data_IF_077690279564
#
_entry.id   IF_077690279564
#
_cell.length_a   1.000
_cell.length_b   1.000
_cell.length_c   1.000
_cell.angle_alpha   90.00
_cell.angle_beta   90.00
_cell.angle_gamma   90.00
#
_symmetry.space_group_name_H-M   'P 1'
#
loop_
_entity.id
_entity.type
_entity.pdbx_description
1 polymer ?
#
# COMPACT_ATOMS: atom_id res chain seq x y z
N UNK A 1 31.50 93.46 11.70
CA UNK A 1 30.80 92.37 10.87
C UNK A 1 30.79 91.30 12.09
N UNK A 2 29.47 90.67 12.30
CA UNK A 2 29.68 89.25 12.57
C UNK A 2 29.02 89.07 14.17
N UNK A 3 27.54 89.23 13.63
CA UNK A 3 26.25 88.81 15.07
C UNK A 3 26.57 87.13 15.09
N UNK A 4 26.55 86.24 15.96
CA UNK A 4 26.00 85.29 16.37
C UNK A 4 24.84 84.69 16.66
N UNK A 5 24.30 83.49 16.03
CA UNK A 5 22.88 83.51 16.36
C UNK A 5 23.22 82.61 17.52
N UNK A 6 22.25 82.65 18.66
CA UNK A 6 21.48 81.32 19.59
C UNK A 6 20.60 80.50 18.77
N UNK A 7 21.08 79.05 19.09
CA UNK A 7 20.62 78.20 18.31
C UNK A 7 19.51 77.21 19.38
N UNK A 8 18.46 77.27 19.68
CA UNK A 8 17.41 76.81 20.27
C UNK A 8 17.28 75.13 19.93
N UNK A 9 17.23 74.21 20.86
CA UNK A 9 16.83 72.58 20.85
C UNK A 9 16.29 72.38 21.24
N UNK A 10 14.87 72.32 20.94
CA UNK A 10 13.67 71.46 21.12
C UNK A 10 14.03 70.29 21.29
N UNK A 11 13.86 69.34 22.20
CA UNK A 11 13.88 68.13 22.71
C UNK A 11 12.50 67.63 22.61
N UNK A 12 11.94 66.30 21.61
CA UNK A 12 11.14 66.08 21.58
C UNK A 12 10.99 64.91 21.86
N UNK A 13 10.18 64.56 23.50
CA UNK A 13 9.96 63.09 24.34
C UNK A 13 9.02 62.32 23.37
N UNK A 14 9.42 61.44 22.10
CA UNK A 14 8.16 60.96 21.46
C UNK A 14 8.35 59.53 22.77
N UNK A 15 7.49 59.47 23.61
CA UNK A 15 6.75 58.56 24.57
C UNK A 15 6.14 57.29 23.32
N UNK A 16 6.76 56.06 23.33
CA UNK A 16 6.49 55.10 22.70
C UNK A 16 5.85 53.82 24.01
N UNK A 17 4.25 53.97 23.44
CA UNK A 17 3.43 53.37 24.44
C UNK A 17 3.87 51.80 23.68
N UNK A 18 4.70 51.38 24.40
CA UNK A 18 4.89 49.64 24.22
C UNK A 18 2.99 49.21 24.73
N UNK A 19 2.75 48.25 23.76
CA UNK A 19 1.58 47.94 23.32
C UNK A 19 1.96 46.88 23.93
N UNK A 20 1.51 46.25 25.38
CA UNK A 20 1.81 44.59 25.49
C UNK A 20 1.08 43.84 24.72
N UNK A 21 1.47 43.26 23.52
CA UNK A 21 0.95 42.29 23.13
C UNK A 21 0.20 41.15 24.13
N UNK A 22 -1.13 40.56 24.21
CA UNK A 22 -1.20 39.65 25.14
C UNK A 22 -0.63 38.50 25.04
N UNK A 23 -0.03 38.05 25.56
CA UNK A 23 0.54 36.53 25.47
C UNK A 23 -0.58 35.18 25.53
N UNK A 24 -0.38 35.18 24.08
CA UNK A 24 -1.44 33.74 23.63
C UNK A 24 -1.03 32.52 24.48
N UNK A 25 -1.37 32.36 25.80
CA UNK A 25 -0.85 31.42 26.17
C UNK A 25 -0.59 30.09 25.70
N UNK A 26 -0.04 29.46 25.39
CA UNK A 26 0.41 28.25 24.26
C UNK A 26 -0.64 27.18 24.79
N UNK A 27 -1.35 26.15 23.48
CA UNK A 27 -2.36 25.78 24.15
C UNK A 27 -1.99 24.32 25.25
N UNK A 28 -2.54 23.64 26.08
CA UNK A 28 -1.92 22.33 27.05
C UNK A 28 -1.48 21.71 26.59
N UNK A 29 -0.56 20.52 26.41
CA UNK A 29 -0.13 19.35 26.37
C UNK A 29 -1.73 18.82 26.03
N UNK A 30 -1.86 17.36 24.83
CA UNK A 30 -3.41 16.72 25.62
C UNK A 30 -3.07 15.73 26.63
N UNK A 31 -3.98 15.20 26.50
CA UNK A 31 -3.86 13.73 27.96
C UNK A 31 -4.64 12.99 27.57
N UNK A 32 -4.44 11.52 27.57
CA UNK A 32 -4.90 10.40 27.36
C UNK A 32 -6.47 10.12 27.24
N UNK A 33 -6.84 9.73 26.19
CA UNK A 33 -8.44 9.64 26.83
C UNK A 33 -8.92 11.27 26.00
N UNK A 34 -7.93 12.22 25.99
CA UNK A 34 -8.78 13.75 25.65
C UNK A 34 -9.64 13.50 24.05
N UNK A 35 -10.73 13.98 24.11
CA UNK A 35 -11.17 14.28 22.50
C UNK A 35 -10.91 15.81 22.06
N UNK A 36 -9.85 16.14 21.12
CA UNK A 36 -9.55 17.30 20.29
C UNK A 36 -10.79 17.75 19.59
N UNK A 37 -10.74 19.06 19.80
CA UNK A 37 -12.21 19.79 19.42
C UNK A 37 -11.30 20.68 18.31
N UNK A 38 -9.97 21.19 18.31
CA UNK A 38 -9.33 21.83 17.38
C UNK A 38 -7.97 21.31 17.22
N UNK A 39 -7.63 21.88 15.70
CA UNK A 39 -6.31 21.07 15.90
C UNK A 39 -5.18 21.56 16.59
N UNK A 40 -4.30 19.96 17.36
CA UNK A 40 -3.21 20.03 18.02
C UNK A 40 -2.03 19.77 17.35
N UNK A 41 -0.69 20.29 18.46
CA UNK A 41 0.35 20.06 17.96
C UNK A 41 0.47 18.75 19.37
N UNK A 42 1.24 17.94 20.09
CA UNK A 42 2.22 17.50 20.96
C UNK A 42 3.35 18.10 20.67
N UNK A 43 4.01 18.59 22.23
CA UNK A 43 4.65 19.36 22.66
C UNK A 43 5.76 17.83 23.09
N UNK A 44 5.14 17.26 23.66
CA UNK A 44 6.13 15.95 24.19
C UNK A 44 5.14 14.59 23.90
N UNK A 45 5.83 13.67 24.13
CA UNK A 45 5.59 12.05 23.90
C UNK A 45 4.67 12.05 24.92
N UNK A 46 3.69 11.12 25.03
CA UNK A 46 2.24 10.99 25.49
C UNK A 46 2.16 9.60 25.96
N UNK A 47 2.38 8.63 26.54
CA UNK A 47 1.97 7.64 27.32
C UNK A 47 0.84 7.32 28.38
N UNK A 48 0.37 6.21 27.39
CA UNK A 48 -1.01 6.00 28.00
C UNK A 48 -1.29 4.88 28.18
N UNK A 49 -1.80 4.51 29.53
CA UNK A 49 -1.89 3.30 30.66
C UNK A 49 -3.00 2.69 30.93
N UNK A 50 -4.47 3.62 29.73
CA UNK A 50 -5.60 3.14 29.87
C UNK A 50 -6.23 3.67 28.68
N UNK A 51 -7.32 2.94 27.92
CA UNK A 51 -8.76 4.18 27.42
C UNK A 51 -7.46 4.13 25.68
N UNK A 52 -8.28 4.78 24.70
CA UNK A 52 -7.96 5.18 23.68
C UNK A 52 -6.67 6.52 23.66
N UNK A 53 -5.81 6.31 22.77
CA UNK A 53 -5.09 7.26 23.26
C UNK A 53 -5.32 8.97 23.25
N UNK A 54 -6.10 9.09 22.20
CA UNK A 54 -6.51 10.75 21.70
C UNK A 54 -7.78 10.19 20.68
N UNK A 55 -8.97 10.99 20.68
CA UNK A 55 -10.09 11.27 20.00
C UNK A 55 -9.76 12.53 19.27
N UNK A 56 -10.17 12.41 18.00
CA UNK A 56 -10.16 13.47 16.85
C UNK A 56 -12.12 13.74 16.44
N UNK A 57 -12.34 14.84 16.76
CA UNK A 57 -13.18 15.52 16.02
C UNK A 57 -13.46 15.89 14.89
N UNK A 58 -14.73 15.59 14.01
CA UNK A 58 -14.52 16.68 12.70
C UNK A 58 -13.52 18.04 12.43
N UNK A 59 -13.00 17.22 11.11
CA UNK A 59 -12.13 18.40 11.10
C UNK A 59 -10.83 19.22 11.57
N UNK A 60 -10.46 18.27 12.62
CA UNK A 60 -8.87 18.43 13.97
C UNK A 60 -7.91 17.57 12.66
N UNK A 61 -7.09 18.25 12.83
CA UNK A 61 -5.82 17.61 12.25
C UNK A 61 -4.77 17.54 14.10
N UNK A 62 -4.43 16.54 14.14
CA UNK A 62 -3.65 16.06 15.08
C UNK A 62 -2.20 16.12 14.39
N UNK A 63 -0.91 17.17 15.02
CA UNK A 63 0.31 16.65 14.66
C UNK A 63 0.70 16.03 15.65
N UNK A 64 1.71 15.02 15.98
CA UNK A 64 2.35 14.40 16.45
C UNK A 64 3.32 15.29 16.97
N UNK A 65 4.10 15.90 16.01
CA UNK A 65 5.35 17.14 16.29
C UNK A 65 6.66 16.37 16.55
N UNK A 66 6.58 15.32 15.74
CA UNK A 66 7.43 14.64 15.97
C UNK A 66 7.75 13.18 17.13
N UNK A 67 6.78 13.46 18.35
CA UNK A 67 6.19 12.97 19.27
C UNK A 67 5.90 11.74 19.01
N UNK A 68 5.92 10.76 20.24
CA UNK A 68 5.03 9.60 20.35
C UNK A 68 3.85 9.66 21.16
N UNK A 69 3.25 9.10 20.76
CA UNK A 69 1.59 8.54 21.46
C UNK A 69 1.90 6.57 21.59
N UNK A 70 2.01 6.12 22.67
CA UNK A 70 2.41 5.12 22.88
C UNK A 70 1.33 4.42 24.33
N UNK A 71 0.45 3.11 23.85
CA UNK A 71 -0.40 2.41 24.49
C UNK A 71 0.07 1.66 25.46
N UNK A 72 -0.91 1.35 25.91
CA UNK A 72 -0.54 -0.61 26.76
C UNK A 72 -0.90 -1.68 25.93
N UNK A 73 -0.60 -1.38 24.43
CA UNK A 73 -0.51 -2.49 23.86
C UNK A 73 -2.57 -3.32 23.14
N UNK A 74 -3.75 -2.70 24.04
CA UNK A 74 -4.71 -3.06 24.05
C UNK A 74 -5.29 -1.55 23.50
N UNK A 75 -7.00 -1.73 22.97
CA UNK A 75 -7.34 -0.54 22.22
C UNK A 75 -6.71 0.51 20.71
N UNK A 76 -7.39 1.72 21.13
CA UNK A 76 -6.95 2.49 19.91
C UNK A 76 -6.30 3.33 19.96
N UNK A 77 -4.81 3.88 19.66
CA UNK A 77 -4.05 4.77 19.48
C UNK A 77 -4.79 6.28 19.10
N UNK A 78 -5.13 6.41 18.04
CA UNK A 78 -5.93 7.70 17.59
C UNK A 78 -7.18 7.06 16.94
N UNK A 79 -8.34 7.93 17.92
CA UNK A 79 -9.34 7.55 17.19
C UNK A 79 -10.45 8.77 16.57
N UNK A 80 -10.68 8.43 14.91
CA UNK A 80 -11.36 9.47 14.12
C UNK A 80 -12.40 9.63 14.00
N UNK A 81 -13.12 10.90 14.42
CA UNK A 81 -14.68 10.89 13.81
C UNK A 81 -14.74 10.49 12.71
N UNK A 82 -15.78 9.67 12.67
CA UNK A 82 -16.51 9.33 10.84
C UNK A 82 -17.43 10.26 10.19
N UNK A 83 -17.44 11.46 10.99
CA UNK A 83 -17.88 12.70 10.11
C UNK A 83 -17.10 13.39 9.81
N UNK A 84 -16.79 14.49 8.61
CA UNK A 84 -15.77 15.72 8.51
C UNK A 84 -14.26 14.89 7.85
N UNK A 85 -13.54 15.72 7.81
CA UNK A 85 -11.81 15.43 7.25
C UNK A 85 -11.14 15.36 8.41
N UNK A 86 -9.98 14.32 9.02
CA UNK A 86 -8.90 14.09 10.00
C UNK A 86 -7.86 14.01 9.38
N UNK A 87 -7.09 14.48 9.82
CA UNK A 87 -5.62 14.79 9.72
C UNK A 87 -4.95 13.94 10.90
N UNK A 88 -3.76 12.99 10.61
CA UNK A 88 -3.25 12.45 11.20
C UNK A 88 -1.63 12.69 10.76
N UNK A 89 -0.28 13.23 11.44
CA UNK A 89 0.44 13.37 10.99
C UNK A 89 1.63 13.80 11.94
N UNK A 90 2.71 13.46 11.04
CA UNK A 90 4.70 14.06 12.07
C UNK A 90 4.59 13.26 12.79
N UNK A 91 4.96 12.14 13.32
CA UNK A 91 5.43 11.57 14.70
C UNK A 91 5.20 9.79 14.62
N UNK A 92 5.19 9.53 15.60
CA UNK A 92 4.79 7.76 15.93
C UNK A 92 3.52 7.40 17.12
N UNK A 93 2.72 6.87 16.09
CA UNK A 93 2.03 5.95 17.46
C UNK A 93 2.36 4.27 17.58
N UNK A 94 2.14 4.15 18.26
CA UNK A 94 2.83 2.53 19.15
C UNK A 94 2.50 2.02 19.82
N UNK A 95 2.55 0.69 20.27
CA UNK A 95 1.40 -0.37 21.20
C UNK A 95 0.37 0.02 21.71
N UNK A 96 -0.69 -0.46 20.64
CA UNK A 96 -1.95 -0.46 20.20
C UNK A 96 -2.57 -1.52 20.13
N UNK A 97 -3.75 -1.56 20.34
CA UNK A 97 -4.27 -2.61 19.85
C UNK A 97 -4.94 -2.29 18.08
N UNK A 98 -5.29 -1.61 17.84
CA UNK A 98 -5.66 -0.53 16.41
C UNK A 98 -5.01 0.85 16.76
N UNK A 99 -3.69 1.03 15.35
CA UNK A 99 -2.79 2.53 15.66
C UNK A 99 -3.81 3.43 15.65
N UNK A 100 -4.31 3.52 14.10
CA UNK A 100 -5.77 4.55 14.38
C UNK A 100 -7.17 3.98 13.41
N UNK A 101 -8.18 3.78 14.21
CA UNK A 101 -9.60 3.99 13.93
C UNK A 101 -10.27 4.68 14.30
N UNK A 102 -11.31 4.36 13.30
CA UNK A 102 -12.70 5.30 13.48
C UNK A 102 -13.58 5.25 14.08
N UNK A 103 -14.30 5.84 14.67
CA UNK A 103 -15.49 5.91 15.93
C UNK A 103 -16.39 6.36 15.42
N UNK A 104 -17.81 5.99 15.64
CA UNK A 104 -19.32 6.59 15.68
C UNK A 104 -19.30 8.08 16.11
N UNK A 105 -19.02 8.88 15.26
CA UNK A 105 -19.26 10.36 16.54
C UNK A 105 -21.15 11.06 15.93
N UNK A 106 -21.31 10.44 14.71
CA UNK A 106 -22.54 10.95 14.55
C UNK A 106 -23.44 9.33 13.71
N UNK A 107 -24.90 9.81 13.68
CA UNK A 107 -25.73 8.62 12.71
C UNK A 107 -25.21 8.71 11.45
N UNK A 108 -25.13 7.24 11.17
CA UNK A 108 -24.42 7.73 9.54
C UNK A 108 -25.80 7.53 8.45
N UNK A 109 -27.34 7.63 9.20
CA UNK A 109 -28.42 7.74 8.47
C UNK A 109 -28.63 8.89 8.48
N UNK A 110 -27.86 9.95 8.99
CA UNK A 110 -28.74 11.39 9.18
C UNK A 110 -28.12 12.29 7.75
N UNK A 111 -28.76 12.08 6.80
CA UNK A 111 -28.64 12.96 5.67
C UNK A 111 -28.04 14.54 5.64
N UNK A 112 -27.77 15.17 6.83
CA UNK A 112 -26.89 16.11 7.15
C UNK A 112 -25.30 16.02 7.57
N UNK A 113 -24.88 14.28 7.58
CA UNK A 113 -23.77 14.15 8.20
C UNK A 113 -22.89 13.66 6.96
N UNK A 114 -21.83 14.19 6.30
CA UNK A 114 -21.24 13.17 5.03
C UNK A 114 -19.92 13.10 6.10
N UNK A 115 -19.62 11.71 5.95
CA UNK A 115 -18.28 11.14 5.77
C UNK A 115 -17.49 12.30 5.03
N UNK A 116 -16.07 12.50 6.33
CA UNK A 116 -15.06 12.80 5.15
C UNK A 116 -13.69 12.35 5.67
N UNK A 117 -12.88 12.50 4.57
CA UNK A 117 -11.56 11.50 4.20
C UNK A 117 -10.64 11.57 5.65
N UNK A 118 -9.68 10.60 6.01
CA UNK A 118 -8.81 10.47 6.52
C UNK A 118 -7.40 10.57 6.04
N UNK A 119 -6.87 11.22 6.37
CA UNK A 119 -5.30 11.42 5.73
C UNK A 119 -3.94 11.59 7.20
N UNK A 120 -3.44 10.34 6.25
CA UNK A 120 -2.16 10.30 7.65
C UNK A 120 -1.20 10.20 6.92
N UNK A 121 -0.08 10.92 7.40
CA UNK A 121 1.05 11.38 6.54
C UNK A 121 2.47 11.69 7.58
N UNK A 122 3.08 11.17 7.11
CA UNK A 122 4.42 11.20 7.74
C UNK A 122 4.35 10.95 9.49
N UNK A 123 3.76 9.36 9.52
CA UNK A 123 3.55 8.54 10.72
C UNK A 123 4.00 7.71 10.91
N UNK A 124 4.65 7.32 11.61
CA UNK A 124 5.54 5.92 11.82
C UNK A 124 4.30 4.80 12.61
N UNK A 125 3.69 3.81 12.30
CA UNK A 125 2.83 3.11 13.24
C UNK A 125 3.83 2.02 13.57
N UNK A 126 3.68 1.45 14.29
CA UNK A 126 4.53 0.38 14.84
C UNK A 126 3.69 -0.37 15.92
N UNK A 127 4.32 -1.49 16.80
CA UNK A 127 3.85 -2.78 17.72
C UNK A 127 2.61 -2.48 17.87
N UNK A 128 1.52 -2.38 17.05
CA UNK A 128 0.19 -2.90 17.00
C UNK A 128 -0.29 -3.72 16.49
N UNK A 129 -1.54 -4.65 16.43
CA UNK A 129 -2.16 -5.19 15.81
C UNK A 129 -2.51 -5.34 14.46
N UNK A 130 -3.50 -3.83 14.59
CA UNK A 130 -3.78 -3.29 13.04
C UNK A 130 -3.17 -1.72 13.42
N UNK A 131 -2.51 -1.58 12.03
CA UNK A 131 -1.68 -0.02 11.94
C UNK A 131 -3.15 1.11 11.76
N UNK A 132 -3.43 1.18 10.60
CA UNK A 132 -4.48 2.02 10.24
C UNK A 132 -6.23 1.46 10.06
N UNK A 133 -6.90 1.17 10.57
CA UNK A 133 -8.11 0.63 10.38
C UNK A 133 -9.14 1.54 9.55
N UNK A 134 -9.36 1.48 8.31
CA UNK A 134 -10.11 2.06 7.44
C UNK A 134 -11.73 1.52 6.95
N UNK A 135 -12.11 -0.21 7.78
CA UNK A 135 -12.91 -0.68 7.68
C UNK A 135 -14.74 -0.33 8.16
N UNK A 136 -14.22 0.89 9.16
CA UNK A 136 -15.49 1.04 10.28
C UNK A 136 -16.25 -0.06 10.76
N UNK A 137 -17.14 0.00 11.04
CA UNK A 137 -17.88 -1.38 11.90
C UNK A 137 -17.80 -2.36 10.90
N UNK A 138 -17.17 -3.63 11.89
CA UNK A 138 -16.91 -4.63 10.90
C UNK A 138 -18.29 -5.35 10.34
N UNK A 139 -18.47 -5.50 9.14
CA UNK A 139 -19.54 -6.25 8.71
C UNK A 139 -20.53 -6.02 8.43
N UNK A 140 -20.52 -4.54 8.84
CA UNK A 140 -21.62 -3.58 7.77
C UNK A 140 -20.80 -2.61 6.75
N UNK A 141 -20.00 -2.57 7.41
CA UNK A 141 -19.16 -1.27 6.39
C UNK A 141 -19.67 0.50 6.81
N UNK A 142 -20.42 0.09 7.96
CA UNK A 142 -20.88 1.65 8.66
C UNK A 142 -19.54 2.20 9.13
N UNK A 143 -19.35 3.85 9.07
CA UNK A 143 -18.65 4.50 9.67
C UNK A 143 -16.83 4.32 8.66
N UNK A 144 -16.86 3.72 7.58
CA UNK A 144 -15.58 3.52 6.65
C UNK A 144 -15.23 4.82 6.58
N UNK A 145 -14.14 5.30 6.09
CA UNK A 145 -13.57 6.39 5.81
C UNK A 145 -12.55 6.31 4.94
N UNK A 146 -12.89 7.09 3.59
CA UNK A 146 -11.76 6.75 2.22
C UNK A 146 -10.54 7.81 3.17
N UNK A 147 -9.27 6.55 2.77
CA UNK A 147 -8.00 6.72 3.52
C UNK A 147 -7.13 6.84 2.92
N UNK A 148 -6.45 7.94 2.97
CA UNK A 148 -4.82 8.43 2.21
C UNK A 148 -3.72 8.53 3.08
N UNK A 149 -2.94 7.54 2.62
CA UNK A 149 -1.47 7.64 3.47
C UNK A 149 -0.19 7.99 2.79
N UNK A 150 0.34 8.62 3.50
CA UNK A 150 1.84 9.64 2.54
C UNK A 150 2.55 9.41 3.49
N UNK A 151 3.66 9.12 2.69
CA UNK A 151 5.02 9.17 3.45
C UNK A 151 5.55 8.74 4.75
N UNK A 152 4.96 7.78 5.27
CA UNK A 152 4.43 6.97 6.05
C UNK A 152 5.04 5.49 6.15
N UNK A 153 5.28 4.97 7.49
CA UNK A 153 6.25 3.87 7.87
C UNK A 153 5.04 3.04 8.92
N UNK A 154 5.35 1.47 8.41
CA UNK A 154 4.32 0.76 9.13
C UNK A 154 4.84 -0.91 9.33
N UNK A 155 5.39 -1.04 10.58
CA UNK A 155 5.97 -2.29 10.87
C UNK A 155 5.78 -3.14 12.14
N UNK A 156 5.98 -4.08 11.74
CA UNK A 156 5.75 -4.99 12.98
C UNK A 156 4.13 -5.13 13.58
N UNK A 157 3.59 -5.49 12.61
CA UNK A 157 1.88 -5.05 12.43
C UNK A 157 1.50 -6.46 12.17
N UNK A 158 0.29 -6.76 12.78
CA UNK A 158 -0.27 -8.03 11.61
C UNK A 158 -0.94 -7.56 10.71
N UNK A 159 -1.40 -6.63 10.42
CA UNK A 159 -1.86 -5.92 9.25
C UNK A 159 -1.68 -4.01 9.76
N UNK A 160 -0.79 -3.45 8.18
CA UNK A 160 -0.33 -2.62 8.72
C UNK A 160 -1.33 -1.62 8.50
N UNK A 161 -2.37 -2.20 7.55
CA UNK A 161 -3.56 -1.04 6.80
C UNK A 161 -4.69 -2.11 6.47
N UNK A 162 -5.89 -1.92 7.45
CA UNK A 162 -7.10 -2.98 7.22
C UNK A 162 -8.27 -2.18 6.26
N UNK A 163 -8.64 -2.26 4.63
CA UNK A 163 -9.57 -1.74 4.35
C UNK A 163 -10.75 -2.63 4.38
N UNK A 164 -12.04 -3.14 4.94
CA UNK A 164 -12.91 -3.64 5.29
C UNK A 164 -13.57 -3.08 4.03
N UNK A 165 -14.51 -3.89 3.73
CA UNK A 165 -15.86 -3.95 2.77
C UNK A 165 -16.39 -2.82 1.97
N UNK A 166 -15.97 -2.20 0.75
CA UNK A 166 -16.50 -0.45 0.15
C UNK A 166 -15.38 0.11 1.05
N UNK A 167 -14.45 -0.44 1.77
CA UNK A 167 -13.04 0.87 1.87
C UNK A 167 -12.49 1.39 0.91
N UNK A 168 -12.27 2.93 0.75
CA UNK A 168 -11.26 3.12 -0.56
C UNK A 168 -10.13 3.44 0.13
N UNK A 169 -8.83 2.86 -0.07
CA UNK A 169 -7.54 2.92 0.71
C UNK A 169 -6.37 3.04 -0.54
N UNK A 170 -6.38 4.62 -0.34
CA UNK A 170 -4.59 5.26 -1.16
C UNK A 170 -3.60 5.04 -0.54
N UNK A 171 -2.38 4.51 -0.99
CA UNK A 171 -1.31 4.74 -0.01
C UNK A 171 -0.15 4.80 -1.20
N UNK A 172 0.63 6.00 -1.02
CA UNK A 172 1.53 6.35 -1.45
C UNK A 172 2.85 7.14 -0.94
N UNK A 173 4.06 6.68 -1.63
CA UNK A 173 5.43 7.02 -1.20
C UNK A 173 5.58 6.61 0.30
N UNK A 174 4.89 5.21 0.68
CA UNK A 174 5.10 4.96 2.45
C UNK A 174 6.01 3.51 2.00
N UNK A 175 6.37 2.98 3.35
CA UNK A 175 6.69 1.84 3.95
C UNK A 175 6.39 0.64 4.53
N UNK A 176 6.21 0.02 4.24
CA UNK A 176 5.76 -1.13 4.31
C UNK A 176 6.75 -2.39 5.24
N UNK A 177 6.82 -2.64 6.42
CA UNK A 177 8.68 -3.71 6.62
C UNK A 177 7.70 -4.96 7.76
N UNK A 178 8.08 -6.09 7.72
CA UNK A 178 7.81 -7.14 8.59
C UNK A 178 6.47 -7.07 9.77
N UNK A 179 5.19 -7.18 8.17
CA UNK A 179 4.02 -7.09 8.84
C UNK A 179 3.93 -8.52 8.72
N UNK A 180 2.63 -9.21 9.08
CA UNK A 180 1.89 -10.15 8.70
C UNK A 180 0.91 -9.94 6.91
N UNK A 181 0.32 -9.11 7.00
CA UNK A 181 -0.18 -8.14 5.67
C UNK A 181 0.15 -6.78 6.13
N UNK A 182 0.93 -6.13 4.61
CA UNK A 182 1.08 -4.63 4.41
C UNK A 182 -0.45 -4.10 4.24
N UNK A 183 -1.15 -4.22 3.05
CA UNK A 183 -2.16 -3.90 3.19
C UNK A 183 -2.92 -5.31 2.96
N UNK A 184 -4.07 -5.41 3.63
CA UNK A 184 -5.52 -6.25 3.43
C UNK A 184 -6.95 -5.56 3.24
N UNK A 185 -7.17 -5.32 1.67
CA UNK A 185 -8.70 -4.76 1.25
C UNK A 185 -10.14 -5.44 1.57
N UNK A 186 -11.07 -5.33 1.63
CA UNK A 186 -11.97 -5.82 1.32
C UNK A 186 -12.63 -4.88 0.49
N UNK A 187 -12.24 -3.85 -0.12
CA UNK A 187 -12.66 -2.69 -0.74
C UNK A 187 -11.51 -2.18 -2.01
N UNK A 188 -12.08 -1.31 -2.35
CA UNK A 188 -10.53 -0.42 -3.66
C UNK A 188 -9.56 -0.20 -2.92
N UNK A 189 -8.63 -0.56 -3.33
CA UNK A 189 -7.16 -0.31 -2.71
C UNK A 189 -6.12 0.40 -3.72
N UNK A 190 -5.82 1.19 -3.92
CA UNK A 190 -4.61 2.21 -4.98
C UNK A 190 -3.32 2.05 -4.04
N UNK A 191 -2.06 1.54 -4.77
CA UNK A 191 -0.65 1.50 -4.36
C UNK A 191 0.43 2.26 -4.99
N UNK A 192 0.83 3.38 -5.08
CA UNK A 192 1.81 4.18 -5.85
C UNK A 192 3.17 4.23 -4.97
N UNK A 193 4.30 4.21 -5.81
CA UNK A 193 5.78 4.86 -5.23
C UNK A 193 6.02 3.45 -4.32
N UNK A 194 5.36 2.68 -3.66
CA UNK A 194 5.71 2.51 -2.14
C UNK A 194 6.73 1.35 -2.05
N UNK A 195 7.04 0.82 -0.63
CA UNK A 195 7.87 -0.26 -0.38
C UNK A 195 7.38 -1.38 0.37
N UNK A 196 7.32 -2.23 0.25
CA UNK A 196 7.00 -3.69 0.98
C UNK A 196 8.20 -4.38 0.84
N UNK A 197 8.60 -4.91 1.99
CA UNK A 197 10.22 -5.79 2.93
C UNK A 197 9.14 -6.59 3.72
N UNK A 198 9.59 -7.81 3.32
CA UNK A 198 9.78 -8.74 4.61
C UNK A 198 8.25 -8.95 5.32
N UNK A 199 7.13 -8.95 4.20
CA UNK A 199 5.87 -9.33 4.82
C UNK A 199 5.41 -10.27 4.76
N UNK A 200 4.61 -11.27 5.90
CA UNK A 200 4.22 -12.63 4.70
C UNK A 200 2.92 -12.06 3.66
N UNK A 201 2.49 -10.61 3.40
CA UNK A 201 1.86 -10.57 2.58
C UNK A 201 1.78 -8.82 1.99
N UNK A 202 2.62 -8.37 1.24
CA UNK A 202 2.74 -7.02 0.72
C UNK A 202 1.55 -6.72 0.50
N UNK A 203 0.74 -6.85 -0.16
CA UNK A 203 -1.12 -6.55 -0.75
C UNK A 203 -1.52 -7.38 -1.14
N UNK A 204 -3.11 -7.31 -0.27
CA UNK A 204 -4.15 -8.07 -0.68
C UNK A 204 -5.55 -7.58 -0.82
N UNK A 205 -5.83 -8.18 -1.64
CA UNK A 205 -7.56 -7.19 -1.96
C UNK A 205 -8.38 -8.52 -2.26
N UNK A 206 -9.46 -8.75 -1.37
CA UNK A 206 -10.48 -9.59 -1.28
C UNK A 206 -11.91 -8.78 -1.98
N UNK A 207 -12.33 -9.44 -3.06
CA UNK A 207 -13.59 -9.56 -3.60
C UNK A 207 -13.38 -7.94 -3.97
N UNK A 208 -12.31 -7.15 -4.46
CA UNK A 208 -12.04 -5.51 -4.92
C UNK A 208 -10.95 -5.43 -5.88
N UNK A 209 -10.73 -3.90 -6.25
CA UNK A 209 -9.96 -3.82 -7.25
C UNK A 209 -8.68 -3.11 -6.79
N UNK A 210 -8.00 -3.91 -7.01
CA UNK A 210 -6.31 -3.39 -6.72
C UNK A 210 -5.52 -2.66 -7.98
N UNK A 211 -4.71 -2.01 -7.61
CA UNK A 211 -3.82 -1.19 -8.50
C UNK A 211 -3.17 -1.01 -7.68
N UNK A 212 -1.68 -1.13 -8.45
CA UNK A 212 -0.58 -1.40 -7.71
C UNK A 212 0.46 -0.83 -8.75
N UNK A 213 1.58 0.31 -8.45
CA UNK A 213 2.49 1.11 -9.52
C UNK A 213 3.74 1.61 -9.02
N UNK A 214 4.77 1.50 -9.61
CA UNK A 214 5.74 2.20 -9.56
C UNK A 214 6.38 1.69 -8.27
N UNK A 215 6.12 0.39 -7.73
CA UNK A 215 6.32 0.17 -6.50
C UNK A 215 7.28 -1.08 -6.45
N UNK A 216 7.83 -1.33 -5.02
CA UNK A 216 8.89 -2.22 -4.96
C UNK A 216 8.39 -3.33 -3.68
N UNK A 217 8.65 -4.74 -4.18
CA UNK A 217 8.18 -5.62 -3.23
C UNK A 217 9.56 -6.41 -3.07
N UNK A 218 10.37 -6.79 -1.79
CA UNK A 218 11.14 -7.79 -1.33
C UNK A 218 11.11 -8.41 -0.47
N UNK A 219 11.39 -9.77 -0.81
CA UNK A 219 11.56 -10.65 0.79
C UNK A 219 9.86 -10.90 0.98
N UNK A 220 8.93 -10.69 0.11
CA UNK A 220 7.53 -10.72 0.67
C UNK A 220 7.17 -12.45 0.68
N UNK A 221 6.45 -13.38 1.57
CA UNK A 221 5.25 -14.48 1.25
C UNK A 221 4.98 -14.12 -0.23
N UNK A 222 4.49 -12.90 -0.41
CA UNK A 222 3.41 -12.90 -1.36
C UNK A 222 3.19 -11.07 -1.82
N UNK A 223 3.57 -10.72 -2.87
CA UNK A 223 3.70 -9.47 -3.19
C UNK A 223 2.60 -8.92 -3.75
N UNK A 224 1.93 -9.54 -4.02
CA UNK A 224 0.61 -9.04 -4.93
C UNK A 224 -0.29 -10.18 -4.82
N UNK A 225 -1.03 -10.14 -4.31
CA UNK A 225 -2.77 -10.74 -4.67
C UNK A 225 -3.66 -11.21 -4.26
N UNK A 226 -4.36 -10.50 -5.03
CA UNK A 226 -6.05 -10.57 -5.06
C UNK A 226 -6.54 -12.09 -4.87
N UNK A 227 -7.66 -11.82 -4.26
CA UNK A 227 -8.45 -13.31 -3.65
C UNK A 227 -10.01 -13.09 -3.86
N UNK A 228 -10.34 -14.00 -3.78
CA UNK A 228 -12.11 -14.38 -3.88
C UNK A 228 -12.61 -13.00 -4.62
N UNK A 229 -12.72 -13.27 -6.12
CA UNK A 229 -13.03 -12.26 -6.94
C UNK A 229 -12.88 -11.13 -7.05
N UNK A 230 -11.51 -10.88 -6.45
CA UNK A 230 -10.74 -9.81 -6.77
C UNK A 230 -10.03 -9.40 -8.14
N UNK A 231 -9.68 -8.40 -8.26
CA UNK A 231 -8.71 -8.34 -9.72
C UNK A 231 -7.36 -7.07 -9.40
N UNK A 232 -6.46 -7.32 -9.89
CA UNK A 232 -5.16 -6.54 -10.16
C UNK A 232 -4.71 -6.24 -10.95
N UNK A 233 -4.46 -5.21 -11.11
CA UNK A 233 -4.07 -4.41 -11.89
C UNK A 233 -2.34 -3.42 -11.89
N UNK A 234 -1.26 -4.38 -12.18
CA UNK A 234 0.00 -4.23 -11.36
C UNK A 234 0.93 -3.46 -12.91
N UNK A 235 1.39 -2.60 -12.42
CA UNK A 235 2.60 -1.82 -13.51
C UNK A 235 3.60 -1.20 -13.22
N UNK A 236 4.51 -1.83 -13.77
CA UNK A 236 5.85 -0.85 -13.31
C UNK A 236 6.51 -1.11 -11.95
N UNK A 237 6.46 -1.83 -11.63
CA UNK A 237 6.51 -2.08 -10.34
C UNK A 237 7.98 -3.22 -10.24
N UNK A 238 8.55 -3.72 -9.36
CA UNK A 238 9.83 -4.54 -8.70
C UNK A 238 9.67 -5.38 -7.78
N UNK A 239 9.60 -6.52 -8.40
CA UNK A 239 9.40 -7.88 -7.68
C UNK A 239 10.36 -8.51 -7.26
N UNK A 240 11.54 -8.51 -6.29
CA UNK A 240 12.75 -9.17 -5.58
C UNK A 240 12.50 -10.28 -4.51
N UNK A 241 12.95 -11.35 -5.13
CA UNK A 241 13.23 -12.38 -3.69
C UNK A 241 11.84 -13.04 -3.06
N UNK A 242 10.57 -12.59 -3.75
CA UNK A 242 9.58 -13.33 -2.86
C UNK A 242 9.12 -14.36 -3.37
N UNK A 243 8.56 -15.05 -2.27
CA UNK A 243 8.14 -16.50 -2.82
C UNK A 243 7.29 -16.30 -4.07
N UNK A 244 5.67 -15.60 -3.95
CA UNK A 244 5.27 -15.07 -5.24
C UNK A 244 5.20 -13.89 -5.12
N UNK A 245 5.76 -13.16 -6.70
CA UNK A 245 5.50 -12.02 -6.87
C UNK A 245 4.53 -11.27 -6.96
N UNK A 246 3.70 -11.91 -8.18
CA UNK A 246 1.85 -11.60 -8.16
C UNK A 246 1.05 -12.97 -8.38
N UNK A 247 0.24 -12.85 -7.71
CA UNK A 247 -0.18 -13.93 -7.62
C UNK A 247 -1.79 -14.36 -8.27
N UNK A 248 -2.52 -14.29 -8.70
CA UNK A 248 -3.81 -14.43 -9.19
C UNK A 248 -4.65 -15.72 -9.78
N UNK A 249 -4.02 -17.29 -8.28
CA UNK A 249 -4.64 -18.28 -8.91
C UNK A 249 -5.90 -18.14 -7.99
N UNK A 250 -6.08 -17.68 -7.01
CA UNK A 250 -7.53 -17.34 -6.17
C UNK A 250 -8.48 -15.98 -6.54
N UNK A 251 -8.23 -15.47 -8.16
CA UNK A 251 -8.85 -13.90 -8.47
C UNK A 251 -9.54 -14.43 -9.54
N UNK A 252 -10.28 -13.44 -10.07
CA UNK A 252 -11.89 -13.52 -11.17
C UNK A 252 -10.13 -13.01 -12.16
N UNK A 253 -9.31 -12.45 -12.43
CA UNK A 253 -8.48 -12.20 -13.39
C UNK A 253 -7.23 -11.14 -12.51
N UNK A 254 -6.22 -10.47 -13.67
CA UNK A 254 -5.67 -9.67 -13.06
C UNK A 254 -5.08 -9.22 -14.50
N UNK A 255 -4.24 -8.03 -14.46
CA UNK A 255 -3.20 -7.37 -15.25
C UNK A 255 -2.18 -6.90 -14.96
N UNK A 256 -0.97 -7.98 -15.42
CA UNK A 256 0.65 -7.36 -15.05
C UNK A 256 1.62 -7.09 -16.19
N UNK A 257 1.80 -6.33 -15.81
CA UNK A 257 2.58 -5.23 -17.56
C UNK A 257 3.60 -4.84 -17.01
N UNK A 258 4.64 -4.04 -17.78
CA UNK A 258 5.96 -3.77 -17.36
C UNK A 258 6.91 -3.79 -16.02
N UNK A 259 6.67 -4.68 -15.87
CA UNK A 259 6.80 -5.12 -14.55
C UNK A 259 8.10 -5.85 -14.72
N UNK A 260 9.28 -5.66 -13.39
CA UNK A 260 10.49 -6.44 -12.82
C UNK A 260 10.35 -7.63 -12.00
N UNK A 261 10.87 -8.96 -12.49
CA UNK A 261 10.79 -9.89 -11.21
C UNK A 261 12.06 -10.72 -11.32
N UNK A 262 12.20 -10.32 -10.02
CA UNK A 262 14.20 -11.14 -9.72
C UNK A 262 13.93 -12.12 -8.76
N UNK A 263 14.64 -12.95 -8.95
CA UNK A 263 14.89 -14.43 -7.59
C UNK A 263 13.30 -14.41 -6.88
N UNK A 264 12.18 -14.45 -7.22
CA UNK A 264 11.55 -14.61 -7.04
C UNK A 264 11.31 -16.16 -6.96
N UNK A 265 10.56 -17.19 -5.91
CA UNK A 265 9.95 -18.44 -6.26
C UNK A 265 9.33 -18.67 -7.71
N UNK A 266 8.38 -17.46 -7.49
CA UNK A 266 7.31 -18.00 -8.65
C UNK A 266 7.06 -15.99 -9.00
N UNK A 267 7.61 -15.71 -10.32
CA UNK A 267 6.86 -14.68 -10.55
C UNK A 267 5.55 -14.00 -10.96
N UNK A 268 5.09 -14.25 -11.77
CA UNK A 268 4.14 -14.28 -11.57
C UNK A 268 2.63 -15.54 -12.04
N UNK A 269 2.16 -15.58 -11.08
CA UNK A 269 1.17 -16.42 -10.99
C UNK A 269 -0.07 -16.76 -11.64
N UNK A 270 -0.17 -17.55 -12.65
CA UNK A 270 -1.67 -16.91 -13.45
C UNK A 270 -2.69 -18.16 -12.99
N UNK A 271 -4.01 -17.14 -12.91
CA UNK A 271 -4.93 -17.82 -12.53
C UNK A 271 -5.75 -18.55 -13.02
N UNK A 272 -7.24 -18.69 -12.78
CA UNK A 272 -8.25 -19.50 -13.60
C UNK A 272 -8.83 -18.77 -14.77
N UNK A 273 -8.93 -17.31 -14.56
CA UNK A 273 -9.49 -16.40 -15.19
C UNK A 273 -9.27 -15.05 -15.45
N UNK A 274 -9.27 -14.70 -17.12
CA UNK A 274 -8.75 -13.19 -17.30
C UNK A 274 -7.55 -12.39 -16.70
N UNK A 275 -6.65 -13.22 -17.36
CA UNK A 275 -5.42 -12.82 -16.35
C UNK A 275 -4.75 -12.43 -18.22
N UNK A 276 -4.12 -11.61 -18.16
CA UNK A 276 -2.82 -10.65 -18.74
C UNK A 276 -1.50 -10.29 -18.24
N UNK A 277 -1.25 -10.92 -18.88
CA UNK A 277 0.96 -10.54 -18.52
C UNK A 277 1.25 -10.56 -20.01
N UNK A 278 1.76 -9.02 -19.47
CA UNK A 278 2.54 -8.16 -20.91
C UNK A 278 3.64 -7.10 -20.60
N UNK A 279 4.73 -7.77 -21.48
CA UNK A 279 6.05 -7.25 -21.27
C UNK A 279 6.71 -6.78 -19.86
N UNK A 280 6.72 -8.28 -19.67
CA UNK A 280 7.71 -8.02 -18.31
C UNK A 280 8.88 -8.30 -18.67
N UNK A 281 9.66 -8.48 -17.74
CA UNK A 281 11.38 -8.71 -17.42
C UNK A 281 11.42 -9.56 -16.36
N UNK A 282 11.49 -10.97 -16.35
CA UNK A 282 11.79 -11.77 -15.23
C UNK A 282 13.23 -12.65 -15.21
N UNK A 283 13.90 -12.89 -14.55
CA UNK A 283 15.33 -13.29 -14.26
C UNK A 283 15.28 -13.87 -13.02
N UNK A 284 16.02 -14.90 -12.84
CA UNK A 284 16.48 -15.73 -11.85
C UNK A 284 15.43 -16.37 -11.44
N UNK A 285 14.31 -16.23 -11.35
CA UNK A 285 12.89 -16.56 -10.74
C UNK A 285 12.62 -18.47 -11.14
N UNK A 286 12.67 -19.14 -9.91
CA UNK A 286 12.17 -20.60 -9.81
C UNK A 286 11.15 -21.13 -11.07
N UNK A 287 10.28 -20.56 -11.16
CA UNK A 287 9.89 -20.39 -12.16
C UNK A 287 9.56 -18.51 -12.92
N UNK A 288 9.46 -18.19 -14.10
CA UNK A 288 8.98 -17.07 -14.30
C UNK A 288 7.58 -16.87 -14.47
N UNK A 289 6.55 -17.15 -15.58
CA UNK A 289 4.90 -17.38 -15.79
C UNK A 289 4.99 -18.97 -15.26
N UNK A 290 3.63 -18.91 -14.18
CA UNK A 290 3.12 -20.55 -14.31
C UNK A 290 2.16 -20.12 -13.50
N UNK A 291 1.59 -21.36 -13.29
CA UNK A 291 -0.19 -21.80 -12.13
C UNK A 291 0.44 -22.01 -10.85
N UNK A 292 -0.60 -21.94 -9.99
CA UNK A 292 0.10 -22.08 -8.87
C UNK A 292 -2.27 -22.81 -7.92
N UNK A 293 -2.22 -23.78 -7.86
CA UNK A 293 -1.31 -25.24 -8.08
C UNK A 293 -0.97 -25.48 -9.40
N UNK A 294 0.65 -26.73 -9.68
CA UNK A 294 1.02 -26.33 -11.05
C UNK A 294 -0.13 -26.94 -11.91
N UNK A 295 -1.26 -27.74 -11.36
CA UNK A 295 -2.26 -28.43 -12.23
C UNK A 295 -3.68 -27.76 -12.62
N UNK A 296 -3.59 -26.32 -12.14
CA UNK A 296 -4.64 -25.61 -12.31
C UNK A 296 -5.12 -25.32 -13.41
N UNK A 297 -6.34 -25.37 -14.06
CA UNK A 297 -6.90 -25.23 -15.11
C UNK A 297 -6.83 -23.35 -15.35
N UNK A 298 -6.57 -22.83 -16.70
CA UNK A 298 -6.22 -22.00 -17.00
C UNK A 298 -7.63 -21.50 -18.00
N UNK A 299 -7.97 -20.57 -18.51
CA UNK A 299 -8.70 -19.82 -19.62
C UNK A 299 -8.98 -18.88 -19.84
N UNK A 300 -9.21 -17.87 -20.58
CA UNK A 300 -8.83 -16.94 -21.10
C UNK A 300 -8.36 -15.70 -20.75
N UNK A 301 -6.48 -15.82 -20.93
CA UNK A 301 -5.59 -16.08 -20.17
C UNK A 301 -4.50 -15.63 -21.38
N UNK A 302 -3.80 -14.45 -21.68
CA UNK A 302 -2.92 -13.51 -22.46
C UNK A 302 -1.73 -13.55 -21.74
N UNK A 303 -0.24 -14.33 -22.42
CA UNK A 303 1.03 -14.03 -22.22
C UNK A 303 2.13 -13.43 -23.27
N UNK A 304 1.80 -12.34 -23.13
CA UNK A 304 2.32 -11.40 -24.17
C UNK A 304 4.09 -11.14 -24.47
N UNK A 305 4.71 -11.14 -25.34
CA UNK A 305 5.86 -9.98 -25.10
C UNK A 305 6.92 -9.94 -23.89
N UNK A 306 7.50 -10.78 -23.24
CA UNK A 306 7.77 -11.14 -21.64
C UNK A 306 8.70 -11.34 -22.38
N UNK A 307 10.44 -10.69 -21.03
CA UNK A 307 11.71 -11.55 -21.55
C UNK A 307 11.84 -11.90 -20.06
N UNK A 308 12.18 -13.30 -20.64
CA UNK A 308 12.60 -14.65 -19.45
C UNK A 308 14.24 -15.18 -19.40
N UNK A 309 14.87 -14.77 -18.40
CA UNK A 309 16.14 -14.71 -18.60
C UNK A 309 16.67 -15.64 -17.47
N UNK A 310 17.34 -16.68 -17.46
CA UNK A 310 17.93 -17.45 -16.26
C UNK A 310 17.29 -17.54 -15.08
N UNK A 311 16.03 -18.34 -15.29
CA UNK A 311 14.62 -18.80 -14.43
C UNK A 311 15.39 -20.02 -14.17
N UNK A 312 14.52 -21.06 -13.12
CA UNK A 312 14.36 -22.66 -12.86
C UNK A 312 13.74 -22.85 -14.45
N UNK A 313 12.30 -22.54 -14.36
CA UNK A 313 11.24 -22.75 -15.32
C UNK A 313 11.11 -21.42 -16.19
N UNK A 314 11.02 -21.11 -17.37
CA UNK A 314 10.36 -19.89 -18.33
C UNK A 314 9.16 -19.96 -17.92
N UNK A 315 7.99 -20.14 -18.81
CA UNK A 315 6.58 -20.36 -19.04
C UNK A 315 5.90 -21.26 -18.93
N UNK A 316 4.80 -21.77 -17.74
CA UNK A 316 4.64 -23.56 -17.84
C UNK A 316 3.05 -23.14 -17.28
N UNK A 317 2.45 -23.43 -17.55
CA UNK A 317 0.87 -24.08 -17.97
C UNK A 317 0.35 -24.90 -18.13
N UNK A 318 0.41 -25.78 -17.66
CA UNK A 318 0.37 -27.46 -17.75
C UNK A 318 -1.13 -27.82 -18.30
N UNK A 319 -2.00 -27.01 -17.84
CA UNK A 319 -3.72 -27.08 -18.38
C UNK A 319 -4.16 -26.13 -18.83
N UNK A 320 -3.54 -25.47 -20.07
CA UNK A 320 -4.37 -24.63 -20.94
C UNK A 320 -5.59 -24.91 -22.11
N UNK A 321 -6.10 -24.27 -22.29
CA UNK A 321 -6.80 -24.48 -23.49
C UNK A 321 -7.06 -23.73 -24.49
N UNK A 322 -7.42 -23.25 -25.32
CA UNK A 322 -7.06 -22.67 -26.95
C UNK A 322 -8.12 -21.17 -26.74
N UNK A 323 -8.64 -20.80 -25.40
CA UNK A 323 -8.63 -19.52 -25.06
C UNK A 323 -7.71 -19.01 -24.26
N UNK A 324 -6.58 -19.89 -24.04
CA UNK A 324 -4.90 -19.26 -23.20
C UNK A 324 -4.47 -18.31 -24.99
N UNK A 325 -3.86 -17.34 -24.91
CA UNK A 325 -3.42 -17.12 -26.09
C UNK A 325 -1.49 -16.70 -25.65
N UNK A 326 -0.98 -17.24 -26.51
CA UNK A 326 1.19 -17.21 -26.11
C UNK A 326 1.62 -17.00 -27.46
N UNK A 327 2.09 -15.18 -26.87
CA UNK A 327 3.04 -14.80 -28.42
C UNK A 327 3.77 -13.65 -27.87
N UNK A 328 5.11 -13.82 -28.92
CA UNK A 328 6.07 -12.91 -28.71
C UNK A 328 7.05 -13.30 -27.67
N UNK A 329 7.05 -14.20 -26.93
CA UNK A 329 7.83 -14.26 -25.65
C UNK A 329 8.95 -14.70 -26.03
N UNK A 330 10.20 -13.96 -25.44
CA UNK A 330 11.69 -14.64 -25.57
C UNK A 330 11.96 -15.07 -23.93
N UNK A 331 12.26 -16.70 -24.18
CA UNK A 331 12.40 -17.58 -22.86
C UNK A 331 14.13 -17.66 -23.16
N UNK A 332 14.86 -17.68 -22.17
CA UNK A 332 16.81 -18.10 -22.74
C UNK A 332 17.06 -18.55 -21.66
N UNK A 333 18.02 -19.38 -21.40
CA UNK A 333 18.94 -19.92 -20.62
C UNK A 333 18.23 -20.31 -19.16
N UNK A 334 16.86 -20.77 -19.03
CA UNK A 334 16.16 -21.40 -18.32
C UNK A 334 16.93 -22.67 -17.62
N UNK A 335 16.86 -23.34 -16.36
CA UNK A 335 17.87 -24.48 -16.30
C UNK A 335 16.70 -25.81 -16.23
N UNK A 336 15.54 -25.41 -16.32
CA UNK A 336 14.64 -26.05 -16.98
C UNK A 336 13.57 -25.75 -18.05
N UNK A 337 12.62 -26.02 -18.46
CA UNK A 337 11.41 -25.73 -19.05
C UNK A 337 11.83 -24.15 -19.58
N UNK A 338 11.93 -24.37 -21.30
CA UNK A 338 11.23 -23.00 -21.86
C UNK A 338 10.24 -22.66 -22.23
N UNK A 339 9.18 -22.93 -22.68
CA UNK A 339 8.21 -22.33 -22.99
C UNK A 339 7.31 -24.09 -23.02
N UNK A 340 6.73 -23.85 -22.24
CA UNK A 340 5.37 -25.73 -21.77
C UNK A 340 4.21 -24.93 -21.63
N UNK A 341 3.46 -24.57 -22.28
CA UNK A 341 1.63 -24.53 -22.70
C UNK A 341 1.07 -25.38 -23.53
N UNK A 342 0.98 -26.77 -23.14
CA UNK A 342 0.29 -28.03 -24.53
C UNK A 342 -1.39 -26.62 -24.55
N UNK A 343 -2.01 -27.21 -25.33
CA UNK A 343 -3.58 -26.82 -25.30
C UNK A 343 -3.98 -25.42 -25.87
N UNK A 344 -2.92 -24.44 -25.97
CA UNK A 344 -3.25 -22.94 -26.27
C UNK A 344 -3.07 -22.66 -27.30
N UNK A 345 -3.83 -21.78 -27.64
CA UNK A 345 -3.56 -20.71 -29.15
C UNK A 345 -1.89 -20.16 -28.63
N UNK A 346 -1.26 -20.22 -30.01
CA UNK A 346 0.43 -20.03 -30.44
C UNK A 346 0.27 -18.51 -31.31
N UNK A 347 0.35 -17.06 -30.92
CA UNK A 347 -0.13 -16.02 -31.61
C UNK A 347 1.21 -15.91 -32.33
N UNK A 348 2.28 -16.58 -32.30
CA UNK A 348 3.74 -16.69 -33.13
C UNK A 348 4.86 -15.85 -32.43
N UNK A 349 5.91 -15.32 -32.79
CA UNK A 349 6.62 -14.66 -32.48
C UNK A 349 7.51 -15.15 -30.81
N UNK A 350 7.40 -16.41 -30.53
CA UNK A 350 7.69 -16.98 -29.26
C UNK A 350 9.39 -17.25 -29.97
N UNK A 351 10.47 -17.24 -28.98
CA UNK A 351 11.80 -17.57 -29.26
C UNK A 351 11.95 -18.44 -27.58
N UNK A 352 12.84 -19.77 -27.48
CA UNK A 352 13.29 -20.40 -26.60
C UNK A 352 14.48 -21.03 -27.01
N UNK A 353 15.25 -20.88 -26.19
CA UNK A 353 16.99 -21.70 -26.20
C UNK A 353 17.08 -21.79 -25.44
N UNK A 354 18.57 -22.57 -25.51
CA UNK A 354 19.60 -22.68 -24.48
C UNK A 354 18.89 -23.16 -22.61
N UNK A 355 17.61 -23.77 -22.51
CA UNK A 355 16.71 -23.77 -21.95
C UNK A 355 17.70 -25.67 -21.75
N UNK A 356 17.13 -25.91 -20.26
CA UNK A 356 17.62 -27.58 -19.48
C UNK A 356 16.75 -28.53 -20.45
N UNK A 357 15.58 -28.31 -20.78
CA UNK A 357 14.99 -29.13 -20.91
C UNK A 357 14.54 -29.41 -22.84
N UNK A 358 14.46 -30.45 -23.35
CA UNK A 358 14.30 -30.26 -24.75
C UNK A 358 12.34 -30.82 -24.82
N UNK A 359 11.22 -30.87 -25.36
CA UNK A 359 11.07 -29.73 -27.22
C UNK A 359 11.73 -28.39 -25.93
N UNK A 360 12.10 -27.25 -26.61
CA UNK A 360 12.71 -25.74 -25.72
C UNK A 360 11.11 -25.25 -25.95
N UNK A 361 10.21 -25.62 -26.84
CA UNK A 361 8.39 -24.95 -27.36
C UNK A 361 7.69 -26.39 -27.15
N UNK A 362 6.36 -26.20 -25.99
CA UNK A 362 5.64 -27.20 -26.25
C UNK A 362 4.22 -26.03 -26.04
N UNK A 363 3.23 -26.89 -26.91
CA UNK A 363 1.93 -25.76 -27.22
C UNK A 363 2.12 -24.44 -28.37
N UNK A 364 3.30 -24.16 -28.57
CA UNK A 364 3.93 -23.15 -29.85
C UNK A 364 4.70 -23.31 -30.40
N UNK A 365 4.73 -22.61 -31.30
CA UNK A 365 6.30 -22.52 -32.43
C UNK A 365 7.48 -21.45 -31.63
N UNK A 366 8.37 -21.90 -31.72
CA UNK A 366 9.91 -21.09 -31.61
C UNK A 366 10.53 -21.13 -32.87
N UNK A 367 11.20 -20.15 -32.80
CA UNK A 367 12.44 -19.68 -33.62
C UNK A 367 13.24 -19.91 -32.77
N UNK A 368 14.80 -20.49 -33.14
CA UNK A 368 15.69 -21.34 -32.79
C UNK A 368 17.05 -19.97 -33.16
N UNK A 369 16.83 -18.81 -33.79
CA UNK A 369 17.76 -17.99 -33.93
C UNK A 369 18.22 -17.29 -33.30
#
# INVERSE_FOLDING_TARGET
MRRRPLVLSTVLALGAALVATPASARPPQPTCGETLTRSTTLLADLVCTTGPGLRLAPGVTLNLGGHALRGPGTGNGVEVAWSGPVVVRNGTVAGWGSGIDTWADADPDDPGVESGPLTVTRVTVQDARVGVDASGESGTGRFRKATTIERSTFRSLDIAVEGGWFAEVDVRASTFSDNGSGIWSGGDATVSDSTFTRNGAAVRASEASLTVTRSTFVDNGTGVGPMYNGFATVGSSRFVGNDVGVDTANALGGVVQGSHFTSNGLGVGVGRLDVHVEGNVLRGNGVGIGTRPADLEVYDATILNNTLRLNGDGIVIENGDESVQVGGNDVRRSTGKGIWTPGVTDLGGNVARGNGTEPQCVGVVCTTS
#
